data_IF_235430897388
#
_entry.id   IF_235430897388
#
_cell.length_a   1.000
_cell.length_b   1.000
_cell.length_c   1.000
_cell.angle_alpha   90.00
_cell.angle_beta   90.00
_cell.angle_gamma   90.00
#
_symmetry.space_group_name_H-M   'P 1'
#
loop_
_entity.id
_entity.type
_entity.pdbx_description
1 polymer ?
#
# COMPACT_ATOMS: atom_id res chain seq x y z
N UNK A 1 49.29 -6.16 18.08
CA UNK A 1 48.54 -5.74 16.93
C UNK A 1 48.40 -7.07 16.39
N UNK A 2 47.45 -7.74 17.16
CA UNK A 2 46.30 -8.68 16.07
C UNK A 2 44.81 -8.09 15.60
N UNK A 3 44.91 -7.82 14.46
CA UNK A 3 43.84 -7.70 13.83
C UNK A 3 43.36 -9.11 12.82
N UNK A 4 42.70 -9.92 13.76
CA UNK A 4 41.73 -10.54 13.05
C UNK A 4 40.98 -10.32 11.94
N UNK A 5 41.25 -9.89 11.06
CA UNK A 5 39.63 -9.93 9.76
C UNK A 5 39.72 -11.22 9.64
N UNK A 6 38.73 -11.87 10.38
CA UNK A 6 37.15 -12.73 10.35
C UNK A 6 36.66 -12.72 8.99
N UNK A 7 37.01 -12.97 7.83
CA UNK A 7 36.63 -12.78 6.23
C UNK A 7 34.86 -13.38 6.72
N UNK A 8 33.92 -12.37 6.97
CA UNK A 8 32.77 -13.15 7.20
C UNK A 8 32.13 -14.27 5.65
N UNK A 9 32.22 -15.04 5.66
CA UNK A 9 32.53 -16.01 4.32
C UNK A 9 31.11 -15.71 3.98
N UNK A 10 30.89 -15.13 2.43
CA UNK A 10 29.94 -14.54 1.94
C UNK A 10 28.69 -15.62 1.73
N UNK A 11 28.01 -16.08 2.18
CA UNK A 11 27.02 -16.79 2.10
C UNK A 11 26.34 -17.12 1.07
N UNK A 12 26.83 -17.12 -0.20
CA UNK A 12 26.32 -17.69 -1.37
C UNK A 12 24.99 -18.11 -1.56
N UNK A 13 24.68 -18.98 -0.53
CA UNK A 13 23.26 -19.52 -0.93
C UNK A 13 22.08 -18.42 -0.11
N UNK A 14 22.75 -17.26 0.10
CA UNK A 14 21.32 -16.42 1.09
C UNK A 14 20.96 -15.59 -0.78
N UNK A 15 21.70 -15.59 -1.54
CA UNK A 15 21.38 -14.46 -2.59
C UNK A 15 20.25 -15.69 -3.78
N UNK A 16 20.70 -16.96 -3.71
CA UNK A 16 19.53 -17.52 -5.00
C UNK A 16 18.12 -17.32 -4.52
N UNK A 17 17.38 -17.35 -5.35
CA UNK A 17 15.91 -17.14 -5.15
C UNK A 17 15.33 -18.52 -5.15
N UNK A 18 14.17 -18.53 -3.67
CA UNK A 18 14.09 -19.37 -2.90
C UNK A 18 12.96 -20.36 -3.98
N UNK A 19 12.27 -20.24 -5.36
CA UNK A 19 11.66 -20.63 -6.16
C UNK A 19 12.11 -19.88 -7.36
N UNK A 20 13.24 -20.55 -7.92
CA UNK A 20 13.85 -19.71 -9.41
C UNK A 20 12.52 -20.27 -10.50
N UNK A 21 11.46 -20.90 -10.90
CA UNK A 21 10.68 -21.24 -11.31
C UNK A 21 9.64 -20.04 -11.47
N UNK A 22 9.33 -19.32 -12.16
CA UNK A 22 8.20 -18.10 -11.86
C UNK A 22 7.96 -17.32 -10.55
N UNK A 23 9.05 -17.23 -9.92
CA UNK A 23 8.82 -17.21 -8.40
C UNK A 23 7.85 -17.98 -7.35
N UNK A 24 7.26 -19.11 -7.92
CA UNK A 24 6.60 -20.22 -7.19
C UNK A 24 6.99 -21.46 -7.29
N UNK A 25 7.39 -21.88 -8.21
CA UNK A 25 8.19 -23.52 -7.87
C UNK A 25 9.44 -23.50 -8.03
N UNK A 26 10.16 -24.78 -7.44
CA UNK A 26 11.53 -24.90 -7.43
C UNK A 26 11.98 -25.89 -8.60
N UNK A 27 10.80 -26.51 -8.68
CA UNK A 27 11.81 -26.93 -10.47
C UNK A 27 10.20 -27.49 -11.33
N UNK A 28 10.53 -28.10 -12.21
CA UNK A 28 9.40 -28.05 -13.18
C UNK A 28 8.58 -29.30 -12.94
N UNK A 29 9.36 -30.45 -12.21
CA UNK A 29 8.58 -31.32 -11.59
C UNK A 29 7.73 -31.06 -10.43
N UNK A 30 7.65 -30.05 -9.39
CA UNK A 30 7.23 -29.37 -8.61
C UNK A 30 6.17 -28.31 -9.51
N UNK A 31 6.21 -28.06 -10.21
CA UNK A 31 4.95 -26.75 -11.05
C UNK A 31 4.17 -27.97 -11.97
N UNK A 32 4.38 -29.28 -11.82
CA UNK A 32 3.61 -30.10 -12.66
C UNK A 32 2.73 -30.38 -11.42
N UNK A 33 3.60 -31.17 -10.24
CA UNK A 33 3.01 -31.67 -9.24
C UNK A 33 1.46 -30.67 -8.69
N UNK A 34 1.84 -29.42 -8.24
CA UNK A 34 1.07 -28.33 -7.70
C UNK A 34 -0.39 -28.20 -8.45
N UNK A 35 0.06 -28.19 -10.06
CA UNK A 35 -0.68 -27.95 -10.89
C UNK A 35 -1.37 -29.50 -10.98
N UNK A 36 -1.47 -30.55 -10.45
CA UNK A 36 -2.26 -31.49 -10.36
C UNK A 36 -2.97 -31.71 -9.43
N UNK A 37 -2.64 -30.74 -8.80
CA UNK A 37 -3.02 -31.12 -7.16
C UNK A 37 -4.68 -30.47 -7.29
N UNK A 38 -5.61 -30.20 -6.37
CA UNK A 38 -6.96 -29.74 -6.04
C UNK A 38 -6.97 -28.19 -5.97
N UNK A 39 -7.74 -27.43 -6.72
CA UNK A 39 -7.99 -25.94 -6.82
C UNK A 39 -7.38 -25.19 -5.67
N UNK A 40 -7.98 -25.63 -3.97
CA UNK A 40 -7.84 -25.29 -2.74
C UNK A 40 -6.81 -26.00 -2.16
N UNK A 41 -5.97 -26.90 -2.61
CA UNK A 41 -4.73 -27.27 -2.68
C UNK A 41 -3.54 -26.78 -2.98
N UNK A 42 -3.73 -26.04 -4.22
CA UNK A 42 -2.87 -25.70 -5.13
C UNK A 42 -2.81 -23.85 -4.37
N UNK A 43 -3.49 -23.41 -4.29
CA UNK A 43 -3.56 -21.86 -4.01
C UNK A 43 -3.39 -21.99 -2.26
N UNK A 44 -3.09 -23.13 -1.46
CA UNK A 44 -3.02 -23.25 -0.28
C UNK A 44 -1.67 -23.13 -0.23
N UNK A 45 -0.53 -23.72 -1.09
CA UNK A 45 0.79 -24.05 -1.63
C UNK A 45 1.31 -22.90 -1.86
N UNK A 46 0.42 -22.17 -3.04
CA UNK A 46 0.83 -20.98 -3.67
C UNK A 46 0.90 -19.87 -2.67
N UNK A 47 0.15 -19.60 -1.82
CA UNK A 47 0.10 -18.58 -0.72
C UNK A 47 1.02 -18.74 0.40
N UNK A 48 1.25 -19.98 0.59
CA UNK A 48 2.49 -20.39 1.80
C UNK A 48 3.94 -19.86 0.98
N UNK A 49 4.06 -20.28 -0.22
CA UNK A 49 5.41 -19.78 -1.09
C UNK A 49 4.89 -18.41 -0.44
N UNK A 50 4.65 -17.86 -1.04
CA UNK A 50 4.49 -16.26 -1.51
C UNK A 50 4.89 -15.69 0.05
N UNK A 51 4.26 -15.98 0.85
CA UNK A 51 4.45 -16.07 2.40
C UNK A 51 6.00 -16.11 2.84
N UNK A 52 6.64 -17.18 2.52
CA UNK A 52 7.82 -17.49 2.79
C UNK A 52 9.01 -16.47 1.69
N UNK A 53 8.41 -16.14 0.42
CA UNK A 53 9.17 -15.31 -0.01
C UNK A 53 9.28 -13.84 0.54
N UNK A 54 7.94 -13.56 0.80
CA UNK A 54 8.14 -12.16 1.28
C UNK A 54 8.36 -11.95 2.99
N UNK A 55 9.25 -13.29 3.44
CA UNK A 55 9.77 -13.20 5.11
C UNK A 55 10.86 -12.75 4.53
N UNK A 56 11.64 -14.12 3.49
CA UNK A 56 13.25 -13.94 3.06
C UNK A 56 13.44 -12.58 2.90
N UNK A 57 12.34 -11.69 1.91
CA UNK A 57 12.91 -10.04 1.50
C UNK A 57 12.79 -9.21 2.28
N UNK A 58 12.04 -9.20 3.55
CA UNK A 58 12.00 -8.35 4.53
C UNK A 58 13.45 -8.93 5.55
N UNK A 59 14.11 -9.74 5.73
CA UNK A 59 14.96 -10.26 6.54
C UNK A 59 15.97 -9.55 5.68
N UNK A 60 16.33 -10.03 4.45
CA UNK A 60 17.24 -9.31 3.59
C UNK A 60 17.04 -7.90 3.20
N UNK A 61 16.04 -7.43 3.47
CA UNK A 61 15.97 -6.03 3.83
C UNK A 61 16.39 -5.28 5.04
N UNK A 62 16.42 -5.87 6.14
CA UNK A 62 16.68 -5.63 7.34
C UNK A 62 18.35 -5.97 7.38
N UNK A 63 18.63 -6.79 7.16
CA UNK A 63 20.56 -7.05 6.94
C UNK A 63 21.00 -5.97 6.27
N UNK A 64 20.37 -5.75 5.07
CA UNK A 64 20.75 -4.23 4.46
C UNK A 64 20.96 -3.10 5.28
N UNK A 65 19.89 -2.46 5.70
CA UNK A 65 19.83 -1.70 6.65
C UNK A 65 20.99 -1.61 7.99
N UNK A 66 21.26 -2.86 8.40
CA UNK A 66 22.25 -2.83 9.56
C UNK A 66 23.75 -2.99 9.18
N UNK A 67 23.51 -3.30 8.02
CA UNK A 67 25.09 -3.43 7.34
C UNK A 67 25.99 -1.90 6.69
N UNK A 68 24.71 -1.04 6.04
CA UNK A 68 24.35 -0.09 6.28
C UNK A 68 24.51 1.24 7.06
N UNK A 69 23.74 1.00 8.47
CA UNK A 69 24.09 1.52 9.65
C UNK A 69 25.48 1.37 10.14
N UNK A 70 26.22 0.00 10.32
CA UNK A 70 27.61 -0.34 10.78
C UNK A 70 28.81 0.61 9.44
N UNK A 71 28.22 0.24 8.63
CA UNK A 71 29.54 1.30 7.62
C UNK A 71 29.43 2.70 7.72
N UNK A 72 28.80 3.38 7.99
CA UNK A 72 28.18 4.59 8.82
C UNK A 72 29.01 4.84 9.64
N UNK A 73 28.56 3.85 11.13
CA UNK A 73 29.27 4.20 11.90
C UNK A 73 30.82 4.14 12.04
N UNK A 74 31.37 3.12 11.08
CA UNK A 74 33.02 2.96 11.13
C UNK A 74 33.42 3.82 10.27
N UNK A 75 32.87 4.82 9.63
CA UNK A 75 32.46 5.72 8.51
C UNK A 75 32.92 6.75 9.29
N UNK A 76 32.08 7.31 10.31
CA UNK A 76 32.12 8.84 11.35
C UNK A 76 33.25 8.32 12.15
N UNK A 77 33.64 6.63 12.92
CA UNK A 77 34.59 6.63 14.16
C UNK A 77 35.92 6.96 12.96
N UNK A 78 35.84 6.47 11.81
CA UNK A 78 37.38 6.87 11.07
C UNK A 78 37.45 8.22 10.87
N UNK A 79 36.18 9.37 10.48
CA UNK A 79 36.04 10.69 10.29
C UNK A 79 36.58 11.03 11.75
N UNK A 80 36.50 10.68 12.97
CA UNK A 80 36.73 11.38 14.24
C UNK A 80 37.79 11.15 14.59
N UNK A 81 38.71 9.56 14.14
CA UNK A 81 40.09 10.09 14.38
C UNK A 81 41.08 10.42 13.70
N UNK A 82 40.67 11.15 12.06
CA UNK A 82 41.70 11.46 11.18
C UNK A 82 41.42 13.00 11.67
N UNK A 83 39.93 13.52 12.14
CA UNK A 83 40.57 14.94 12.98
C UNK A 83 41.72 15.38 14.18
N UNK A 84 41.28 14.24 14.75
CA UNK A 84 41.61 14.78 16.05
C UNK A 84 43.47 14.24 15.51
N UNK A 85 44.07 13.72 14.50
CA UNK A 85 45.21 13.52 14.51
C UNK A 85 45.81 15.25 13.16
N UNK A 86 44.75 15.80 12.77
CA UNK A 86 45.26 17.03 12.23
C UNK A 86 44.72 18.05 13.11
N UNK A 87 45.40 18.27 14.57
CA UNK A 87 45.00 19.29 14.65
C UNK A 87 45.91 19.31 16.11
N UNK A 88 47.05 19.23 15.72
CA UNK A 88 48.44 19.35 16.39
C UNK A 88 48.97 20.40 15.75
N UNK A 89 48.94 21.42 14.58
CA UNK A 89 50.01 21.99 13.68
C UNK A 89 48.91 23.12 13.07
N UNK A 90 48.65 24.10 14.05
CA UNK A 90 48.24 25.34 13.92
C UNK A 90 47.57 26.03 15.08
N UNK A 91 49.09 26.84 15.83
CA UNK A 91 48.40 27.76 16.46
C UNK A 91 48.42 29.34 16.48
N UNK A 92 46.74 29.43 15.74
CA UNK A 92 46.49 31.01 15.39
C UNK A 92 45.44 31.02 15.72
N UNK A 93 44.90 31.99 16.14
CA UNK A 93 43.36 32.66 16.84
C UNK A 93 42.04 31.96 16.67
N UNK A 94 41.92 31.94 18.53
CA UNK A 94 40.65 31.95 19.38
C UNK A 94 39.52 33.23 18.23
N UNK A 95 39.08 32.72 17.80
CA UNK A 95 37.57 33.63 17.16
C UNK A 95 36.30 32.67 17.33
N UNK A 96 35.44 32.84 18.08
CA UNK A 96 34.43 32.66 17.89
C UNK A 96 33.58 32.92 17.02
N UNK A 97 33.56 32.40 15.57
CA UNK A 97 32.26 32.38 14.95
C UNK A 97 31.58 31.51 14.76
N UNK A 98 30.57 30.69 15.14
CA UNK A 98 29.50 29.95 15.27
C UNK A 98 28.80 30.15 13.82
N UNK A 99 29.49 29.16 13.10
CA UNK A 99 28.53 29.55 11.56
C UNK A 99 27.07 29.20 11.84
N UNK A 100 26.14 29.98 11.25
CA UNK A 100 25.06 30.31 10.81
C UNK A 100 24.89 28.92 9.60
N UNK A 101 24.29 27.79 9.90
CA UNK A 101 24.33 26.62 9.03
C UNK A 101 22.90 27.34 8.41
N UNK A 102 23.19 27.59 7.28
CA UNK A 102 22.03 27.94 6.25
C UNK A 102 21.57 27.08 6.00
N UNK A 103 20.65 26.38 6.16
CA UNK A 103 19.60 25.45 5.92
C UNK A 103 19.04 24.92 4.61
N UNK A 104 19.74 24.27 4.05
CA UNK A 104 20.07 23.90 2.47
C UNK A 104 18.39 23.77 2.06
N UNK A 105 18.02 24.36 0.80
CA UNK A 105 16.53 24.41 0.65
C UNK A 105 15.62 23.10 0.42
N UNK A 106 16.44 22.39 0.42
CA UNK A 106 15.76 21.22 0.60
C UNK A 106 14.93 20.39 2.14
N UNK A 107 15.60 20.84 2.91
CA UNK A 107 15.87 20.96 4.16
C UNK A 107 14.31 21.26 4.75
N UNK A 108 14.89 22.86 4.20
CA UNK A 108 13.49 23.69 4.51
C UNK A 108 12.16 22.96 3.88
N UNK A 109 12.09 22.92 2.44
CA UNK A 109 11.57 22.71 1.65
C UNK A 109 10.70 21.04 2.72
N UNK A 110 11.49 20.16 3.02
CA UNK A 110 11.01 19.24 4.16
C UNK A 110 10.35 19.26 5.10
N UNK A 111 10.60 20.37 6.39
CA UNK A 111 10.64 21.10 7.20
C UNK A 111 8.81 21.85 7.19
N UNK A 112 8.46 22.60 5.94
CA UNK A 112 7.68 23.05 5.69
C UNK A 112 6.23 21.88 5.22
N UNK A 113 6.74 21.07 4.48
CA UNK A 113 5.55 19.71 4.16
C UNK A 113 5.32 19.31 5.42
N UNK A 114 6.36 19.02 6.39
CA UNK A 114 5.81 17.98 7.84
C UNK A 114 5.02 18.93 8.44
N UNK A 115 5.49 20.26 8.57
CA UNK A 115 4.63 21.59 9.51
C UNK A 115 3.19 21.44 8.55
N UNK A 116 2.65 21.20 7.41
CA UNK A 116 1.56 21.81 6.69
C UNK A 116 0.84 20.16 7.27
N UNK A 117 1.42 19.19 7.09
CA UNK A 117 0.77 17.96 7.39
C UNK A 117 0.43 17.56 8.85
N UNK A 118 1.42 18.43 9.90
CA UNK A 118 0.69 18.70 10.95
C UNK A 118 -0.20 19.27 11.31
N UNK A 119 -0.37 20.49 10.22
CA UNK A 119 -1.58 21.03 10.83
C UNK A 119 -2.72 20.84 10.08
N UNK A 120 -2.73 19.78 8.96
CA UNK A 120 -3.89 19.14 8.71
C UNK A 120 -4.34 17.99 10.20
N UNK A 121 -3.31 17.08 10.49
CA UNK A 121 -3.81 16.54 11.66
C UNK A 121 -4.63 17.40 12.82
N UNK A 122 -4.03 18.34 13.30
CA UNK A 122 -4.35 19.08 14.17
C UNK A 122 -5.81 19.76 14.12
N UNK A 123 -5.91 20.03 12.66
CA UNK A 123 -7.58 20.67 12.42
C UNK A 123 -8.69 19.79 12.21
N UNK A 124 -8.25 18.20 12.37
CA UNK A 124 -9.01 17.27 11.59
C UNK A 124 -8.84 16.74 13.46
N UNK A 125 -8.68 16.70 14.49
CA UNK A 125 -8.46 16.21 15.58
C UNK A 125 -9.59 17.62 16.69
N UNK A 126 -9.40 18.55 16.33
CA UNK A 126 -10.62 19.61 17.01
C UNK A 126 -11.89 19.37 16.53
N UNK A 127 -12.04 18.96 15.43
CA UNK A 127 -13.13 18.44 14.51
C UNK A 127 -13.89 17.24 15.45
N UNK A 128 -12.84 16.56 15.97
CA UNK A 128 -13.40 14.88 16.45
C UNK A 128 -13.55 15.56 18.30
N UNK A 129 -13.41 16.45 18.42
CA UNK A 129 -13.57 16.93 20.18
C UNK A 129 -14.61 17.25 20.35
N UNK A 130 -15.71 17.20 19.33
CA UNK A 130 -17.02 17.56 19.83
C UNK A 130 -17.88 16.25 20.01
N UNK A 131 -17.55 15.19 19.90
CA UNK A 131 -18.39 13.95 19.98
C UNK A 131 -17.57 12.86 21.11
N UNK A 132 -18.47 13.36 22.31
CA UNK A 132 -18.51 12.23 23.09
C UNK A 132 -17.80 10.95 23.05
N UNK A 133 -16.50 9.86 23.47
CA UNK A 133 -16.94 8.40 23.30
C UNK A 133 -17.75 8.04 24.63
N UNK A 134 -18.23 7.47 23.88
CA UNK A 134 -19.06 6.06 25.08
C UNK A 134 -18.64 5.05 24.70
N UNK A 135 -17.65 5.23 26.10
CA UNK A 135 -17.06 3.67 26.38
C UNK A 135 -18.17 2.70 26.44
N UNK A 136 -18.39 1.34 25.72
CA UNK A 136 -18.64 -0.02 26.15
C UNK A 136 -17.78 -0.93 25.85
N UNK A 137 -16.83 -1.35 26.43
CA UNK A 137 -16.25 -2.45 26.44
C UNK A 137 -17.53 -3.39 27.05
N UNK A 138 -17.42 -4.58 26.15
CA UNK A 138 -18.44 -5.70 26.62
C UNK A 138 -17.23 -6.82 25.67
N UNK A 139 -16.79 -7.38 26.75
CA UNK A 139 -16.14 -9.26 26.59
C UNK A 139 -17.16 -10.11 26.05
N UNK A 140 -17.10 -10.37 24.88
CA UNK A 140 -18.04 -11.48 25.07
C UNK A 140 -17.29 -13.02 24.91
N UNK A 141 -16.92 -13.37 25.44
CA UNK A 141 -16.46 -15.14 25.09
C UNK A 141 -17.79 -15.61 25.30
N UNK A 142 -18.73 -16.01 23.81
CA UNK A 142 -19.56 -16.81 23.63
C UNK A 142 -19.58 -17.91 22.92
N UNK A 143 -18.76 -18.91 23.63
CA UNK A 143 -19.13 -20.15 22.76
C UNK A 143 -19.02 -20.62 21.23
N UNK A 144 -18.45 -20.97 20.85
CA UNK A 144 -18.15 -21.67 19.19
C UNK A 144 -19.00 -23.14 19.96
N UNK A 145 -20.08 -23.17 19.05
CA UNK A 145 -20.91 -24.51 18.84
C UNK A 145 -21.88 -24.17 17.62
N UNK A 146 -21.04 -24.40 16.38
CA UNK A 146 -22.01 -24.17 15.47
C UNK A 146 -22.46 -25.74 15.15
N UNK A 147 -22.73 -26.15 15.57
CA UNK A 147 -23.18 -27.44 15.24
C UNK A 147 -24.59 -27.11 13.46
N UNK A 148 -24.21 -27.08 12.96
CA UNK A 148 -24.78 -27.34 11.17
C UNK A 148 -24.55 -28.18 10.52
N UNK A 149 -25.41 -28.89 10.76
CA UNK A 149 -26.15 -29.96 9.42
C UNK A 149 -25.66 -29.46 8.44
N UNK A 150 -25.44 -29.99 7.40
CA UNK A 150 -24.87 -29.94 5.85
C UNK A 150 -26.26 -30.59 5.05
N UNK A 151 -27.22 -29.78 5.43
CA UNK A 151 -28.32 -30.90 4.39
C UNK A 151 -28.16 -30.07 2.88
N UNK A 152 -27.82 -31.19 1.83
CA UNK A 152 -27.96 -31.13 0.72
C UNK A 152 -29.25 -30.48 0.16
N UNK A 153 -30.31 -30.19 0.29
CA UNK A 153 -31.43 -29.64 -0.50
C UNK A 153 -31.37 -29.10 -1.61
N UNK A 154 -31.22 -29.19 -2.62
CA UNK A 154 -31.20 -28.85 -4.20
C UNK A 154 -32.41 -28.22 -4.52
N UNK A 155 -33.04 -26.90 -3.52
CA UNK A 155 -33.73 -26.20 -4.31
C UNK A 155 -33.21 -24.56 -4.35
N UNK A 156 -33.65 -24.11 -5.52
CA UNK A 156 -32.74 -22.75 -5.52
C UNK A 156 -33.72 -21.68 -4.60
N UNK A 157 -32.73 -21.21 -3.48
CA UNK A 157 -32.98 -20.81 -2.35
C UNK A 157 -33.90 -19.45 -3.19
N UNK A 158 -34.69 -19.04 -3.61
CA UNK A 158 -35.65 -17.63 -4.01
C UNK A 158 -34.71 -16.48 -2.90
N UNK A 159 -33.55 -15.98 -3.57
CA UNK A 159 -33.34 -14.76 -2.79
C UNK A 159 -34.04 -14.09 -2.24
N UNK A 160 -34.42 -14.28 -1.32
CA UNK A 160 -35.30 -13.64 0.17
C UNK A 160 -34.76 -12.07 -0.37
N UNK A 161 -36.29 -11.60 -0.96
CA UNK A 161 -35.86 -9.73 -1.72
C UNK A 161 -35.49 -9.29 -0.82
N UNK A 162 -34.36 -9.10 -0.70
CA UNK A 162 -33.62 -8.12 -0.03
C UNK A 162 -33.82 -6.92 -0.31
N UNK A 163 -34.72 -5.99 1.04
CA UNK A 163 -34.95 -4.76 0.88
C UNK A 163 -33.89 -3.68 -0.05
N UNK A 164 -33.99 -3.52 -0.47
CA UNK A 164 -32.45 -2.67 -1.35
C UNK A 164 -32.48 -1.58 -0.70
N UNK A 165 -31.30 -1.74 0.57
CA UNK A 165 -31.09 -0.30 1.28
C UNK A 165 -31.30 0.39 0.06
N UNK A 166 -31.70 1.94 0.90
CA UNK A 166 -31.51 3.32 -0.42
C UNK A 166 -29.83 3.43 -0.68
N UNK A 167 -30.09 3.45 -2.23
CA UNK A 167 -29.02 3.63 -3.20
C UNK A 167 -28.01 4.55 -3.05
N UNK A 168 -26.78 4.29 -2.27
CA UNK A 168 -25.52 5.01 -2.23
C UNK A 168 -24.89 5.72 -3.43
N UNK A 169 -24.34 6.51 -2.92
CA UNK A 169 -23.58 7.27 -3.96
C UNK A 169 -22.72 6.72 -4.71
N UNK A 170 -22.10 5.34 -4.06
CA UNK A 170 -21.01 4.16 -4.38
C UNK A 170 -21.83 3.14 -5.32
N UNK A 171 -22.86 3.10 -5.22
CA UNK A 171 -24.00 2.78 -6.24
C UNK A 171 -24.10 2.63 -7.12
N UNK A 172 -24.31 4.02 -7.43
CA UNK A 172 -24.17 4.87 -8.98
C UNK A 172 -22.77 5.02 -9.44
N UNK A 173 -21.89 4.98 -8.89
CA UNK A 173 -20.58 5.04 -9.50
C UNK A 173 -20.11 4.14 -9.55
N UNK A 174 -20.82 2.81 -9.57
CA UNK A 174 -19.86 1.36 -10.14
C UNK A 174 -20.67 0.81 -11.43
N UNK A 175 -22.37 1.50 -11.70
CA UNK A 175 -23.00 1.54 -12.80
C UNK A 175 -22.32 2.87 -13.53
N UNK A 176 -21.54 3.29 -13.27
CA UNK A 176 -21.52 4.88 -14.07
C UNK A 176 -20.29 4.71 -15.24
N UNK A 177 -20.82 5.04 -16.67
CA UNK A 177 -20.19 4.69 -17.57
C UNK A 177 -19.22 6.07 -18.02
N UNK A 178 -18.13 5.51 -17.88
CA UNK A 178 -16.88 6.75 -18.37
C UNK A 178 -16.50 6.55 -20.15
N UNK A 179 -15.87 7.75 -20.38
CA UNK A 179 -15.74 8.20 -21.97
C UNK A 179 -14.47 7.03 -22.64
N UNK A 180 -13.80 6.17 -22.02
CA UNK A 180 -12.64 5.16 -22.02
C UNK A 180 -13.69 3.73 -22.56
N UNK A 181 -14.15 3.44 -21.36
CA UNK A 181 -15.34 2.36 -21.68
C UNK A 181 -16.33 2.31 -22.91
N UNK A 182 -17.19 3.57 -22.80
CA UNK A 182 -17.71 3.88 -23.73
C UNK A 182 -17.19 3.78 -25.36
N UNK A 183 -16.25 4.28 -25.31
CA UNK A 183 -15.23 3.99 -26.88
C UNK A 183 -15.04 2.59 -27.05
N UNK A 184 -15.10 1.90 -25.99
CA UNK A 184 -14.57 0.52 -26.35
C UNK A 184 -15.88 -0.49 -26.56
N UNK A 185 -16.81 -0.07 -25.91
CA UNK A 185 -18.20 -1.25 -25.48
C UNK A 185 -18.99 -0.32 -27.38
N UNK A 186 -18.54 1.12 -27.69
CA UNK A 186 -20.05 1.14 -28.87
C UNK A 186 -20.27 0.66 -29.96
N UNK A 187 -19.17 -0.23 -29.67
CA UNK A 187 -19.39 -0.58 -31.42
C UNK A 187 -20.20 -2.52 -31.20
N UNK A 188 -20.36 -3.19 -30.29
CA UNK A 188 -21.05 -4.57 -30.08
C UNK A 188 -22.55 -4.30 -30.21
N UNK A 189 -22.79 -5.12 -30.87
CA UNK A 189 -24.02 -5.43 -31.40
C UNK A 189 -25.23 -5.05 -29.99
N UNK A 190 -25.12 -5.94 -28.86
CA UNK A 190 -25.65 -5.19 -27.12
C UNK A 190 -25.46 -4.49 -26.99
N UNK A 191 -24.74 -3.47 -27.41
CA UNK A 191 -24.49 -1.93 -26.88
C UNK A 191 -25.83 -1.48 -26.07
N UNK A 192 -26.54 -1.30 -26.97
CA UNK A 192 -27.47 -0.04 -26.98
C UNK A 192 -28.60 -1.01 -25.56
N UNK A 193 -28.71 -2.32 -25.41
CA UNK A 193 -29.44 -3.19 -24.13
C UNK A 193 -28.44 -2.90 -22.89
N UNK A 194 -27.14 -2.90 -23.36
CA UNK A 194 -26.30 -3.15 -22.01
C UNK A 194 -26.13 -1.33 -21.14
N UNK A 195 -25.99 -0.29 -22.27
CA UNK A 195 -26.06 0.93 -21.77
C UNK A 195 -27.13 1.57 -21.10
N UNK A 196 -28.52 0.85 -21.44
CA UNK A 196 -29.75 1.72 -20.76
C UNK A 196 -29.73 1.59 -19.33
N UNK A 197 -29.93 2.43 -18.91
CA UNK A 197 -30.37 2.64 -17.00
C UNK A 197 -28.70 2.78 -16.61
N UNK A 198 -27.83 3.06 -17.32
CA UNK A 198 -26.34 3.21 -16.77
C UNK A 198 -26.45 4.48 -16.70
N UNK A 199 -25.43 5.20 -15.61
CA UNK A 199 -25.20 6.63 -15.60
C UNK A 199 -24.04 7.01 -15.64
N UNK A 200 -23.93 8.51 -16.39
CA UNK A 200 -22.85 8.96 -16.86
C UNK A 200 -22.28 10.21 -16.14
N UNK A 201 -21.66 10.79 -16.29
CA UNK A 201 -21.35 12.21 -15.75
C UNK A 201 -21.06 13.29 -16.89
N UNK A 202 -22.21 14.08 -17.13
CA UNK A 202 -21.63 15.35 -18.16
C UNK A 202 -21.27 16.45 -17.44
N UNK A 203 -20.32 17.21 -18.68
CA UNK A 203 -20.42 18.54 -18.57
C UNK A 203 -21.36 19.42 -18.86
N UNK A 204 -21.82 20.21 -17.70
CA UNK A 204 -23.02 21.07 -18.23
C UNK A 204 -22.26 22.75 -18.61
N UNK A 205 -21.20 22.53 -18.50
CA UNK A 205 -20.04 23.86 -19.13
C UNK A 205 -19.64 24.38 -17.39
N UNK A 206 -19.34 25.63 -18.08
CA UNK A 206 -18.21 26.09 -16.53
C UNK A 206 -20.04 27.18 -16.15
N UNK A 207 -19.64 27.08 -14.65
CA UNK A 207 -20.45 27.92 -13.87
C UNK A 207 -20.26 29.58 -13.78
N UNK A 208 -21.46 30.18 -14.02
CA UNK A 208 -21.16 31.58 -13.96
C UNK A 208 -20.65 32.15 -13.02
N UNK A 209 -21.03 31.83 -11.69
CA UNK A 209 -20.34 32.72 -10.10
C UNK A 209 -19.51 32.30 -9.84
N UNK A 210 -18.70 31.07 -10.24
CA UNK A 210 -17.73 30.59 -9.59
C UNK A 210 -16.34 30.39 -10.35
N UNK A 211 -16.71 30.27 -11.63
CA UNK A 211 -15.85 29.79 -12.95
C UNK A 211 -15.63 28.45 -12.76
N UNK A 212 -15.64 27.63 -12.27
CA UNK A 212 -15.81 26.11 -11.82
C UNK A 212 -16.41 25.64 -13.35
N UNK A 213 -15.49 24.10 -13.49
CA UNK A 213 -16.88 23.24 -14.38
C UNK A 213 -17.39 22.26 -13.53
N UNK A 214 -18.66 22.50 -14.15
CA UNK A 214 -20.44 21.83 -13.32
C UNK A 214 -20.31 20.87 -14.27
N UNK A 215 -20.78 19.58 -13.19
CA UNK A 215 -20.88 18.36 -13.85
C UNK A 215 -22.50 18.03 -12.93
N UNK A 216 -23.07 17.40 -13.86
CA UNK A 216 -24.38 16.49 -13.59
C UNK A 216 -24.38 14.99 -13.65
N UNK A 217 -24.81 14.26 -12.69
CA UNK A 217 -25.05 12.57 -12.79
C UNK A 217 -26.43 12.19 -13.73
N UNK A 218 -26.38 11.54 -15.37
CA UNK A 218 -27.17 11.63 -15.81
C UNK A 218 -27.36 10.10 -16.08
N UNK A 219 -28.97 9.84 -15.76
CA UNK A 219 -28.91 8.42 -16.26
C UNK A 219 -29.44 8.45 -17.96
N UNK A 220 -28.83 7.30 -18.51
CA UNK A 220 -29.07 6.92 -20.23
C UNK A 220 -30.28 6.13 -20.41
N UNK A 221 -31.22 6.99 -21.20
CA UNK A 221 -32.38 6.25 -21.20
C UNK A 221 -32.73 5.69 -22.64
N UNK A 222 -31.65 6.09 -23.58
CA UNK A 222 -31.27 5.03 -24.92
C UNK A 222 -30.22 6.20 -25.69
N UNK A 223 -29.95 5.28 -26.69
CA UNK A 223 -29.17 5.90 -27.79
C UNK A 223 -29.57 5.81 -29.17
N UNK A 224 -30.10 6.80 -29.58
CA UNK A 224 -30.66 7.37 -31.19
C UNK A 224 -29.71 7.29 -31.80
#
# INVERSE_FOLDING_TARGET
MDESDSEDGIDFDQDAPLYPIEGKFRSEADRAEVMAMTEIRREEILAERAAEVERRVQDLQLKKILQQRKREQAGADKRKRKAAAADLDDDDQRKSSRPKVKASGPLEAYKREREMKGQQRNREDDRRRDRSPSRDDADSDRDAEGDSEVEWDEKPRAAAAREEAPATLRDFERARVGRTNFARVCFYPTFETSIRNCYTRVSIGVNRDTGAPQYRMAQIKGVS
#
